data_IF_318032679644
#
_entry.id   IF_318032679644
#
_cell.length_a   1.000
_cell.length_b   1.000
_cell.length_c   1.000
_cell.angle_alpha   90.00
_cell.angle_beta   90.00
_cell.angle_gamma   90.00
#
_symmetry.space_group_name_H-M   'P 1'
#
loop_
_entity.id
_entity.type
_entity.pdbx_description
1 polymer ?
#
# COMPACT_ATOMS: atom_id res chain seq x y z
N UNK A 1 12.59 -12.58 12.02
CA UNK A 1 11.58 -12.59 11.62
C UNK A 1 10.74 -13.57 10.32
N UNK A 2 9.88 -14.11 11.12
CA UNK A 2 9.72 -15.41 10.44
C UNK A 2 9.00 -15.30 9.05
N UNK A 3 8.79 -16.29 7.93
CA UNK A 3 8.91 -15.87 6.56
C UNK A 3 7.46 -15.56 6.41
N UNK A 4 6.74 -15.89 7.18
CA UNK A 4 4.98 -15.83 7.85
C UNK A 4 4.97 -14.60 8.54
N UNK A 5 5.44 -13.87 8.82
CA UNK A 5 5.24 -12.49 9.63
C UNK A 5 5.56 -11.33 8.28
N UNK A 6 6.58 -11.49 7.37
CA UNK A 6 6.37 -11.02 5.94
C UNK A 6 5.53 -11.04 5.55
N UNK A 7 5.25 -12.37 5.02
CA UNK A 7 3.89 -13.11 3.99
C UNK A 7 2.30 -12.07 4.57
N UNK A 8 2.68 -11.72 6.07
CA UNK A 8 1.67 -11.29 6.18
C UNK A 8 1.86 -9.30 6.08
N UNK A 9 2.93 -8.99 6.55
CA UNK A 9 3.21 -7.55 6.05
C UNK A 9 3.01 -7.52 4.64
N UNK A 10 3.15 -8.12 3.53
CA UNK A 10 2.78 -7.80 2.71
C UNK A 10 1.40 -8.09 1.83
N UNK A 11 0.73 -9.03 2.58
CA UNK A 11 -0.93 -9.05 2.76
C UNK A 11 -1.14 -8.03 2.93
N UNK A 12 -0.86 -7.41 4.12
CA UNK A 12 -1.39 -6.25 5.09
C UNK A 12 -1.84 -4.44 3.86
N UNK A 13 -0.15 -4.60 2.98
CA UNK A 13 0.24 -3.48 2.99
C UNK A 13 -0.74 -3.58 1.10
N UNK A 14 -0.86 -5.04 0.37
CA UNK A 14 -1.94 -5.00 -0.33
C UNK A 14 -3.33 -4.54 -0.09
N UNK A 15 -3.87 -4.70 0.98
CA UNK A 15 -5.00 -4.40 1.61
C UNK A 15 -5.32 -2.73 2.14
N UNK A 16 -4.06 -2.32 1.92
CA UNK A 16 -4.09 -0.69 2.54
C UNK A 16 -4.19 -0.67 1.24
N UNK A 17 -3.36 -0.42 0.51
CA UNK A 17 -3.44 -0.03 -0.99
C UNK A 17 -4.57 0.26 -1.90
N UNK A 18 -5.29 -1.58 -2.03
CA UNK A 18 -6.54 -1.14 -2.22
C UNK A 18 -7.83 -0.28 -1.47
N UNK A 19 -7.84 -0.37 -0.55
CA UNK A 19 -8.85 0.91 0.56
C UNK A 19 -8.31 2.27 0.36
N UNK A 20 -7.33 2.99 -0.03
CA UNK A 20 -7.09 4.16 -0.53
C UNK A 20 -7.04 4.42 -1.95
N UNK A 21 -6.44 3.13 -2.52
CA UNK A 21 -7.01 3.56 -4.38
C UNK A 21 -8.67 3.57 -4.54
N UNK A 22 -9.32 3.11 -3.52
CA UNK A 22 -11.13 2.99 -3.72
C UNK A 22 -11.29 4.31 -3.22
N UNK A 23 -10.38 4.56 -1.48
CA UNK A 23 -11.04 6.17 -1.39
C UNK A 23 -10.47 7.44 -2.57
N UNK A 24 -9.47 7.26 -2.87
CA UNK A 24 -9.60 8.14 -4.17
C UNK A 24 -10.40 8.36 -5.36
N UNK A 25 -10.94 7.25 -5.66
CA UNK A 25 -12.09 6.86 -6.56
C UNK A 25 -13.61 7.99 -6.16
N UNK A 26 -13.62 7.55 -4.70
CA UNK A 26 -15.01 7.85 -4.41
C UNK A 26 -15.65 9.34 -3.58
N UNK A 27 -14.11 10.02 -3.37
CA UNK A 27 -13.63 10.76 -2.34
C UNK A 27 -13.98 11.93 -2.67
N UNK A 28 -14.63 13.23 -2.40
CA UNK A 28 -14.59 14.87 -2.40
C UNK A 28 -13.49 15.26 -1.81
N UNK A 29 -11.93 14.94 -2.01
CA UNK A 29 -10.91 14.94 -1.36
C UNK A 29 -10.51 16.32 -2.14
N UNK A 30 -9.44 17.10 -1.68
CA UNK A 30 -8.92 18.33 -1.98
C UNK A 30 -7.71 17.59 -3.15
N UNK A 31 -7.18 18.52 -3.87
CA UNK A 31 -6.13 17.97 -4.44
C UNK A 31 -4.76 17.43 -3.82
N UNK A 32 -4.16 18.20 -2.88
CA UNK A 32 -3.25 18.07 -1.91
C UNK A 32 -3.48 16.78 -1.22
N UNK A 33 -4.86 16.65 -0.51
CA UNK A 33 -5.24 15.65 0.18
C UNK A 33 -4.73 13.63 -0.60
N UNK A 34 -5.68 13.93 -2.20
CA UNK A 34 -5.45 13.16 -2.87
C UNK A 34 -3.79 13.25 -3.44
N UNK A 35 -2.81 14.01 -3.36
CA UNK A 35 -1.80 14.04 -3.65
C UNK A 35 -0.71 13.21 -2.50
N UNK A 36 -0.89 13.45 -1.34
CA UNK A 36 -0.70 13.11 -0.03
C UNK A 36 -0.98 11.39 -0.16
N UNK A 37 -2.33 10.93 -0.49
CA UNK A 37 -2.06 9.89 -0.46
C UNK A 37 -1.94 8.84 -1.40
N UNK A 38 -1.59 9.90 -2.97
CA UNK A 38 -1.24 8.83 -3.92
C UNK A 38 0.72 8.46 -3.48
N UNK A 39 1.30 9.28 -2.74
CA UNK A 39 2.60 9.48 -2.13
C UNK A 39 2.88 8.23 -1.16
N UNK A 40 1.44 7.92 -0.52
CA UNK A 40 1.40 6.97 0.79
C UNK A 40 1.24 5.64 -0.43
N UNK A 41 0.06 5.55 -1.12
CA UNK A 41 0.06 4.30 -2.19
C UNK A 41 1.10 4.01 -2.40
N UNK A 42 2.05 5.11 -3.51
CA UNK A 42 3.08 4.44 -4.17
C UNK A 42 4.23 3.93 -3.74
N UNK A 43 4.45 4.54 -1.44
CA UNK A 43 5.29 4.21 -1.32
C UNK A 43 5.11 3.01 -0.30
N UNK A 44 3.67 2.41 -0.31
CA UNK A 44 3.58 1.08 -0.13
C UNK A 44 3.49 -0.20 -0.95
N UNK A 45 3.25 0.40 -2.05
CA UNK A 45 3.22 -0.54 -3.61
C UNK A 45 5.20 -1.05 -3.29
N UNK A 46 5.72 -0.12 -3.04
CA UNK A 46 7.31 -0.16 -3.58
C UNK A 46 7.31 -0.90 -2.28
N UNK A 47 7.47 -0.61 -1.09
CA UNK A 47 7.40 -1.45 0.35
C UNK A 47 7.08 -2.94 0.19
N UNK A 48 5.78 -2.76 0.12
CA UNK A 48 5.19 -4.01 -0.95
C UNK A 48 5.59 -5.33 -1.76
N UNK A 49 6.32 -4.86 -2.96
CA UNK A 49 7.25 -5.31 -4.14
C UNK A 49 8.65 -5.52 -3.48
N UNK A 50 9.34 -4.71 -2.17
CA UNK A 50 10.17 -5.46 -1.83
C UNK A 50 10.06 -7.10 -1.25
N UNK A 51 9.10 -6.31 -0.16
CA UNK A 51 8.66 -8.08 0.56
C UNK A 51 9.03 -9.07 -0.37
N UNK A 52 8.02 -9.01 -1.47
CA UNK A 52 7.84 -9.46 -2.65
C UNK A 52 8.30 -10.56 -3.15
N UNK A 53 9.72 -9.71 -2.71
CA UNK A 53 11.31 -10.29 -3.63
C UNK A 53 11.74 -11.13 -2.64
N UNK A 54 11.89 -10.95 -1.52
CA UNK A 54 12.35 -11.36 -0.48
C UNK A 54 11.68 -12.99 0.31
N UNK A 55 10.53 -12.58 -0.48
CA UNK A 55 10.01 -14.44 -0.48
C UNK A 55 10.11 -15.26 -1.58
N UNK A 56 10.71 -14.93 -2.35
CA UNK A 56 11.60 -15.76 -3.45
C UNK A 56 12.82 -15.92 -3.15
#
# INVERSE_FOLDING_TARGET
>A
MQVQDLMDCYCKAREVINFYCRYLEDSELTDDEKETLLDFITSTVTFSNKIRRALE
#
